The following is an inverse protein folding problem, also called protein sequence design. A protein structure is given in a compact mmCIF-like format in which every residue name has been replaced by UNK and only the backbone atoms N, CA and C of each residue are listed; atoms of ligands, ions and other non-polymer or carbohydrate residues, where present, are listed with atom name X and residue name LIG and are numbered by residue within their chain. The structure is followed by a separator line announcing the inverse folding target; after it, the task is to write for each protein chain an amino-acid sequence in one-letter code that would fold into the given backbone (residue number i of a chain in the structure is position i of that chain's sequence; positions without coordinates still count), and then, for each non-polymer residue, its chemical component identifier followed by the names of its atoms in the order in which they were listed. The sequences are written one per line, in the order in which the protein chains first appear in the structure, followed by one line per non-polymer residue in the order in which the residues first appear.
data_IF_396570114168
#
_entry.id   IF_396570114168
#
_cell.length_a   1.000
_cell.length_b   1.000
_cell.length_c   1.000
_cell.angle_alpha   90.00
_cell.angle_beta   90.00
_cell.angle_gamma   90.00
#
_symmetry.space_group_name_H-M   'P 1'
#
loop_
_entity.id
_entity.type
_entity.pdbx_description
1 polymer ?
#
# COMPACT_ATOMS: atom_id res chain seq x y z
N UNK A 1 -7.06 2.63 12.13
CA UNK A 1 -5.79 2.69 12.36
C UNK A 1 -4.81 2.85 13.62
N UNK A 2 -5.09 1.01 13.77
CA UNK A 2 -4.33 0.74 14.90
C UNK A 2 -3.38 -0.55 15.09
N UNK A 3 -3.54 -0.82 13.67
CA UNK A 3 -2.67 -2.13 12.64
C UNK A 3 -0.99 -1.10 12.98
N UNK A 4 0.07 -2.20 13.06
CA UNK A 4 1.32 -2.19 12.43
C UNK A 4 1.68 -1.39 11.17
N UNK A 5 2.31 -0.11 11.20
CA UNK A 5 2.72 0.81 10.27
C UNK A 5 4.15 0.20 9.74
N UNK A 6 3.40 -0.44 7.76
CA UNK A 6 4.75 -0.90 7.63
C UNK A 6 5.74 0.41 6.69
N UNK A 7 5.31 1.07 6.54
CA UNK A 7 6.20 2.48 5.97
C UNK A 7 4.95 2.88 4.45
N UNK A 8 5.69 4.14 4.04
CA UNK A 8 4.82 5.12 3.47
C UNK A 8 5.94 5.60 1.98
N UNK A 9 6.17 4.48 1.23
CA UNK A 9 6.17 5.06 0.11
C UNK A 9 5.22 5.66 -0.52
N UNK A 10 5.84 7.07 -1.39
CA UNK A 10 5.50 8.16 -2.24
C UNK A 10 6.04 8.08 -3.72
N UNK A 11 4.64 8.58 -4.35
CA UNK A 11 4.54 8.77 -5.69
C UNK A 11 3.67 9.98 -5.84
N UNK A 12 4.77 11.08 -5.94
CA UNK A 12 3.68 12.55 -6.25
C UNK A 12 3.64 12.51 -7.53
N UNK A 13 2.70 13.29 -7.92
CA UNK A 13 2.24 13.49 -9.23
C UNK A 13 3.09 14.43 -10.43
N UNK A 14 4.18 14.88 -9.32
CA UNK A 14 4.93 15.79 -9.83
C UNK A 14 5.75 15.37 -10.98
N UNK A 15 6.57 13.72 -10.19
CA UNK A 15 7.26 13.30 -10.53
C UNK A 15 6.91 12.38 -11.58
N UNK A 16 5.65 11.92 -11.80
CA UNK A 16 4.74 11.39 -12.48
C UNK A 16 4.02 11.51 -13.88
N UNK A 17 4.55 12.70 -14.31
CA UNK A 17 4.12 13.33 -15.67
C UNK A 17 2.20 13.97 -15.01
N UNK A 18 2.26 14.60 -13.95
CA UNK A 18 1.05 15.20 -13.40
C UNK A 18 0.15 14.09 -12.72
N UNK A 19 -0.25 12.71 -12.84
CA UNK A 19 -0.73 11.13 -13.24
C UNK A 19 0.03 10.24 -12.68
N UNK A 20 0.59 10.09 -11.24
CA UNK A 20 0.92 8.78 -10.46
C UNK A 20 -0.21 8.28 -10.25
N UNK A 21 0.01 6.72 -10.96
CA UNK A 21 -0.68 5.52 -11.22
C UNK A 21 -1.56 5.42 -9.26
N UNK A 22 -0.91 5.43 -8.27
CA UNK A 22 -1.32 5.69 -7.30
C UNK A 22 -1.17 7.26 -6.18
N UNK A 23 -2.14 7.88 -6.54
CA UNK A 23 -1.35 9.60 -5.32
C UNK A 23 -1.93 9.17 -4.21
N UNK A 24 -0.89 9.90 -3.55
CA UNK A 24 0.38 10.08 -3.31
C UNK A 24 1.75 9.38 -2.59
N UNK A 25 0.79 9.41 -1.55
CA UNK A 25 1.86 8.85 0.30
C UNK A 25 0.79 7.62 -0.20
N UNK A 26 1.70 6.53 0.30
CA UNK A 26 1.28 4.95 0.22
C UNK A 26 1.09 4.09 2.09
N UNK A 27 0.69 4.83 2.85
CA UNK A 27 0.51 4.17 4.12
C UNK A 27 0.15 3.26 4.08
N UNK A 28 0.87 2.04 4.72
CA UNK A 28 0.91 0.45 4.57
C UNK A 28 0.93 -0.25 5.89
N UNK A 29 -0.14 -0.88 6.56
CA UNK A 29 -0.23 -1.84 7.75
C UNK A 29 -0.67 -2.84 7.19
N UNK A 30 -0.12 -3.41 8.49
CA UNK A 30 -0.45 -5.25 8.79
C UNK A 30 -0.86 -5.33 10.25
N UNK A 31 -1.78 -6.36 10.79
CA UNK A 31 -1.98 -6.57 11.69
C UNK A 31 -0.96 -7.23 12.82
N UNK A 32 -0.68 -6.68 13.73
CA UNK A 32 0.41 -7.17 14.77
C UNK A 32 0.94 -8.68 14.59
N UNK A 33 -0.05 -9.77 14.69
CA UNK A 33 0.22 -11.11 14.84
C UNK A 33 0.74 -11.59 13.69
N UNK A 34 0.36 -11.26 12.33
CA UNK A 34 0.45 -11.41 11.37
C UNK A 34 2.23 -11.14 10.90
N UNK A 35 2.50 -9.95 11.30
CA UNK A 35 3.74 -9.20 11.27
C UNK A 35 4.57 -10.38 12.34
N UNK A 36 4.11 -10.45 13.34
CA UNK A 36 5.09 -11.35 14.08
C UNK A 36 5.55 -12.58 13.50
N UNK A 37 4.04 -12.93 13.23
CA UNK A 37 4.44 -14.78 12.27
C UNK A 37 5.50 -14.48 11.78
N UNK A 38 5.53 -13.12 10.44
CA UNK A 38 5.99 -13.11 9.39
C UNK A 38 7.35 -12.97 9.66
N UNK A 39 7.94 -12.23 10.79
CA UNK A 39 8.91 -12.11 11.43
C UNK A 39 10.01 -13.34 11.76
N UNK A 40 8.80 -14.63 12.52
CA UNK A 40 9.66 -15.60 12.92
C UNK A 40 9.75 -16.25 11.78
N UNK A 41 9.16 -16.80 10.86
CA UNK A 41 9.27 -17.69 9.75
C UNK A 41 9.66 -17.05 8.08
N UNK A 42 9.32 -15.88 8.33
CA UNK A 42 9.73 -15.23 6.67
C UNK A 42 8.21 -15.76 5.49
N UNK A 43 7.59 -15.75 6.55
CA UNK A 43 5.63 -16.68 6.06
C UNK A 43 4.60 -15.80 6.25
N UNK A 44 3.63 -15.07 5.67
CA UNK A 44 2.48 -14.57 6.63
C UNK A 44 1.68 -15.75 6.22
N UNK A 45 1.31 -15.87 8.00
CA UNK A 45 -0.02 -16.52 7.74
C UNK A 45 -1.46 -16.24 7.45
N UNK A 46 -2.11 -17.63 6.87
CA UNK A 46 -3.41 -17.47 6.25
C UNK A 46 -4.24 -16.52 7.02
N UNK A 47 -5.33 -15.36 6.35
CA UNK A 47 -6.08 -14.33 6.93
C UNK A 47 -5.11 -13.60 6.66
N UNK A 48 -4.04 -13.29 6.75
CA UNK A 48 -2.91 -11.98 6.36
C UNK A 48 -3.65 -11.15 5.80
N UNK A 49 -3.93 -9.83 6.43
CA UNK A 49 -4.55 -8.24 5.38
C UNK A 49 -3.53 -7.23 5.61
N UNK A 50 -3.00 -6.81 4.55
CA UNK A 50 -2.01 -5.64 4.27
C UNK A 50 -3.19 -4.61 3.52
N UNK A 51 -2.97 -3.84 4.17
CA UNK A 51 -3.65 -2.39 4.21
C UNK A 51 -3.09 -0.79 3.45
N UNK A 52 -3.59 -0.67 1.92
CA UNK A 52 -3.00 0.68 2.03
C UNK A 52 -3.58 1.52 1.58
N UNK A 53 -3.67 2.66 2.74
CA UNK A 53 -3.93 4.08 2.19
C UNK A 53 -3.34 5.01 1.28
N UNK A 54 -4.19 5.14 0.97
CA UNK A 54 -3.78 6.32 -0.29
C UNK A 54 -3.98 8.10 0.81
N UNK A 55 -2.46 8.64 0.39
CA UNK A 55 -2.61 9.85 1.61
C UNK A 55 -2.17 10.97 0.48
N UNK A 56 -3.24 11.76 0.28
CA UNK A 56 -2.77 13.31 -1.24
C UNK A 56 -1.77 14.37 -0.16
N UNK A 57 -1.16 14.80 -0.71
CA UNK A 57 -0.18 16.23 0.18
C UNK A 57 -0.79 17.35 -0.02
N UNK A 58 -0.37 18.16 0.66
CA UNK A 58 -0.60 19.51 0.95
C UNK A 58 -0.19 19.87 -0.55
N UNK A 59 -0.72 21.45 -0.42
CA UNK A 59 -0.97 22.13 -1.83
C UNK A 59 0.58 22.31 -1.70
N UNK A 60 0.77 22.36 -3.30
CA UNK A 60 2.58 22.46 -3.68
C UNK A 60 2.70 23.84 -4.10
N UNK A 61 4.21 24.00 -3.67
CA UNK A 61 4.87 25.66 -3.81
C UNK A 61 5.70 25.18 -4.93
N UNK A 62 6.25 24.11 -5.49
CA UNK A 62 7.11 24.20 -6.56
C UNK A 62 6.41 22.98 -7.25
N UNK A 63 6.94 23.11 -8.77
CA UNK A 63 6.58 22.26 -9.91
C UNK A 63 6.37 20.83 -10.27
N UNK A 64 7.76 20.29 -8.36
CA UNK A 64 7.88 18.70 -8.77
C UNK A 64 6.39 18.36 -7.55
N UNK A 65 5.64 19.21 -6.77
CA UNK A 65 4.63 18.93 -6.22
C UNK A 65 5.10 18.95 -4.88
N UNK A 66 6.47 19.27 -4.25
CA UNK A 66 6.96 19.81 -3.06
C UNK A 66 6.67 21.45 -2.32
N UNK A 67 6.91 21.22 -1.32
CA UNK A 67 6.46 22.94 -0.49
C UNK A 67 7.66 22.72 0.50
N UNK A 68 7.77 24.12 0.84
CA UNK A 68 8.72 24.23 2.11
C UNK A 68 7.71 24.09 3.59
N UNK A 69 8.85 23.72 4.47
CA UNK A 69 7.68 23.69 5.47
C UNK A 69 8.89 24.21 6.44
N UNK A 70 8.58 24.14 8.06
CA UNK A 70 9.74 24.32 9.01
C UNK A 70 11.12 23.46 9.19
N UNK A 71 10.63 22.21 9.15
CA UNK A 71 11.52 20.80 8.75
C UNK A 71 12.71 21.05 7.66
N UNK A 72 12.04 22.11 6.46
CA UNK A 72 12.91 21.82 4.79
C UNK A 72 11.59 21.54 4.12
N UNK A 73 12.38 21.67 2.35
CA UNK A 73 11.20 21.60 1.97
C UNK A 73 11.46 19.92 1.89
N UNK A 74 10.33 19.70 1.45
CA UNK A 74 9.03 18.04 1.51
C UNK A 74 8.18 17.74 0.52
N UNK A 75 7.71 16.68 1.14
CA UNK A 75 5.97 16.45 0.95
C UNK A 75 5.49 16.03 1.93
N UNK A 76 4.36 16.80 2.65
CA UNK A 76 4.42 16.51 3.61
C UNK A 76 2.40 15.89 3.35
N UNK A 77 1.99 14.95 4.25
CA UNK A 77 0.80 14.34 3.93
C UNK A 77 -0.58 15.10 4.73
N UNK A 78 -1.47 15.02 3.99
CA UNK A 78 -2.64 16.38 4.11
C UNK A 78 -4.09 15.21 4.15
N UNK A 79 -4.62 14.86 2.76
CA UNK A 79 -5.73 14.60 3.24
C UNK A 79 -5.81 12.40 2.95
N UNK A 80 -6.81 11.83 3.46
CA UNK A 80 -6.59 10.62 3.02
C UNK A 80 -7.42 10.67 1.39
N UNK A 81 -7.38 9.73 0.47
CA UNK A 81 -8.13 9.80 -0.40
C UNK A 81 -8.09 8.05 -1.30
N UNK A 82 -7.99 7.36 -0.22
CA UNK A 82 -8.20 6.19 -0.94
C UNK A 82 -7.82 4.33 0.26
N UNK A 83 -8.05 3.69 -0.18
CA UNK A 83 -8.02 2.70 0.44
C UNK A 83 -8.00 0.99 -0.30
N UNK A 84 -6.78 0.65 -0.19
CA UNK A 84 -6.48 -1.00 -1.11
C UNK A 84 -6.08 -1.65 0.23
N UNK A 85 -6.59 -3.08 -0.16
CA UNK A 85 -6.21 -4.35 1.15
C UNK A 85 -5.85 -5.29 -0.36
N UNK A 86 -4.79 -6.11 0.40
CA UNK A 86 -4.51 -7.74 0.13
C UNK A 86 -4.75 -8.17 1.23
N UNK A 87 -5.38 -9.44 0.89
CA UNK A 87 -5.33 -10.54 1.64
C UNK A 87 -5.08 -11.75 1.52
N UNK A 88 -4.75 -12.74 2.04
CA UNK A 88 -3.94 -14.26 2.11
C UNK A 88 -4.71 -15.10 2.87
N UNK A 89 -5.53 -16.04 1.65
CA UNK A 89 -6.60 -17.05 1.69
C UNK A 89 -6.50 -18.05 0.51
N UNK A 90 -5.76 -18.87 0.75
CA UNK A 90 -5.43 -20.62 -0.43
C UNK A 90 -6.43 -20.66 -0.83
N UNK A 91 -7.45 -20.94 0.07
CA UNK A 91 -9.17 -21.40 -0.55
C UNK A 91 -9.71 -20.92 -1.29
N UNK A 92 -9.89 -19.30 -1.11
CA UNK A 92 -10.49 -18.00 -1.83
C UNK A 92 -9.63 -17.87 -3.46
N UNK A 93 -8.14 -17.34 -2.97
CA UNK A 93 -7.16 -17.05 -4.10
C UNK A 93 -6.05 -17.72 -4.74
N UNK A 94 -6.35 -19.00 -4.74
CA UNK A 94 -5.51 -19.72 -4.98
C UNK A 94 -4.73 -19.71 -6.66
N UNK A 95 -5.99 -18.96 -7.51
CA UNK A 95 -5.20 -18.94 -9.12
C UNK A 95 -4.27 -17.71 -8.99
N UNK A 96 -4.84 -16.86 -7.60
CA UNK A 96 -3.78 -15.06 -7.99
C UNK A 96 -2.62 -15.52 -6.60
N UNK A 97 -1.99 -17.15 -6.34
CA UNK A 97 -0.93 -17.04 -5.42
C UNK A 97 -1.24 -17.07 -4.00
N UNK A 98 -2.34 -17.28 -3.87
CA UNK A 98 -3.15 -17.49 -2.62
C UNK A 98 -3.55 -15.98 -1.93
N UNK A 99 -3.55 -14.52 -2.51
CA UNK A 99 -3.55 -13.57 -2.58
C UNK A 99 -4.61 -12.93 -2.90
N UNK A 100 -5.75 -12.59 -2.46
CA UNK A 100 -6.99 -11.41 -3.16
C UNK A 100 -6.74 -10.43 -2.92
N UNK A 101 -6.56 -9.38 -3.79
CA UNK A 101 -6.69 -7.98 -4.19
C UNK A 101 -8.43 -6.88 -3.89
N UNK A 102 -8.10 -5.56 -3.29
CA UNK A 102 -9.57 -4.94 -3.34
C UNK A 102 -9.50 -3.60 -3.22
N UNK A 103 -10.10 -3.24 -3.77
CA UNK A 103 -10.03 -1.78 -3.82
C UNK A 103 -11.81 -1.25 -2.93
N UNK A 104 -11.78 -0.49 -2.29
CA UNK A 104 -12.93 0.18 -1.80
C UNK A 104 -13.26 1.65 -2.15
N UNK A 105 -12.21 1.80 -3.20
CA UNK A 105 -12.28 3.74 -3.29
C UNK A 105 -10.90 4.22 -3.70
N UNK A 106 -10.68 4.98 -4.82
CA UNK A 106 -9.81 6.19 -4.78
C UNK A 106 -10.35 7.50 -4.86
N UNK A 107 -11.40 8.01 -3.52
CA UNK A 107 -11.13 9.07 -3.55
C UNK A 107 -11.07 9.34 -1.68
N UNK A 108 -11.92 10.58 -1.61
CA UNK A 108 -12.11 11.05 0.21
C UNK A 108 -12.97 9.83 0.85
N UNK A 109 -12.91 9.69 2.01
CA UNK A 109 -13.91 8.90 3.00
C UNK A 109 -15.33 9.67 2.61
N UNK A 110 -16.40 8.79 2.98
CA UNK A 110 -16.14 7.20 2.93
C UNK A 110 -15.93 6.42 2.00
N UNK A 111 -15.38 4.99 1.87
CA UNK A 111 -15.19 4.28 1.23
C UNK A 111 -16.47 3.04 1.14
N UNK A 112 -15.90 2.70 0.08
CA UNK A 112 -17.26 1.34 0.08
C UNK A 112 -17.19 0.20 1.20
N UNK A 113 -18.37 0.01 1.51
CA UNK A 113 -18.50 -1.13 2.61
C UNK A 113 -17.69 -2.25 2.79
N UNK A 114 -17.58 -2.54 0.62
CA UNK A 114 -17.26 -3.92 0.14
C UNK A 114 -16.68 -3.90 -1.07
N UNK A 115 -15.62 -4.69 -1.05
CA UNK A 115 -14.95 -4.75 -3.00
C UNK A 115 -15.14 -6.50 -3.50
N UNK A 116 -15.41 -6.13 -4.53
CA UNK A 116 -15.13 -7.47 -5.37
C UNK A 116 -13.24 -7.77 -5.61
N UNK A 117 -13.71 -9.02 -5.40
CA UNK A 117 -11.44 -9.19 -5.82
C UNK A 117 -11.21 -8.96 -7.01
N UNK A 118 -10.20 -7.97 -7.13
CA UNK A 118 -9.94 -7.40 -8.52
C UNK A 118 -9.38 -8.64 -9.51
N UNK A 119 -8.80 -8.60 -10.84
CA UNK A 119 -8.60 -9.70 -11.84
C UNK A 119 -7.15 -9.69 -11.47
N UNK A 120 -6.62 -10.85 -11.80
CA UNK A 120 -5.25 -11.39 -11.71
C UNK A 120 -4.15 -9.96 -12.65
N UNK A 121 -4.81 -9.94 -13.30
CA UNK A 121 -3.99 -8.64 -14.51
C UNK A 121 -4.15 -7.41 -13.85
N UNK A 122 -5.02 -6.76 -12.86
CA UNK A 122 -5.34 -5.28 -12.28
C UNK A 122 -4.26 -5.14 -10.97
N UNK A 123 -4.00 -6.51 -10.33
CA UNK A 123 -3.15 -6.22 -9.24
C UNK A 123 -1.93 -7.70 -9.14
N UNK A 124 -2.81 -8.76 -9.17
CA UNK A 124 -1.43 -10.17 -8.58
C UNK A 124 -0.56 -10.04 -9.40
N UNK A 125 -0.79 -10.18 -11.11
CA UNK A 125 0.24 -10.28 -11.95
C UNK A 125 1.66 -8.82 -11.66
N UNK A 126 1.55 -8.11 -11.44
CA UNK A 126 2.56 -6.90 -11.24
C UNK A 126 2.94 -7.43 -9.91
N UNK A 127 2.34 -7.23 -8.71
CA UNK A 127 3.33 -7.97 -7.68
C UNK A 127 3.76 -9.35 -7.63
N UNK A 128 3.27 -10.51 -8.34
CA UNK A 128 4.31 -11.65 -8.83
C UNK A 128 5.36 -11.45 -8.99
N UNK A 129 5.29 -10.33 -10.48
CA UNK A 129 6.61 -10.34 -11.37
C UNK A 129 7.66 -9.51 -10.44
N UNK A 130 7.27 -8.59 -9.19
CA UNK A 130 8.20 -7.22 -9.35
C UNK A 130 8.53 -7.36 -7.63
N UNK A 131 7.38 -8.72 -6.48
CA UNK A 131 7.62 -8.32 -5.24
C UNK A 131 8.05 -10.19 -5.02
N UNK A 132 9.27 -10.57 -5.34
CA UNK A 132 10.10 -11.87 -4.45
C UNK A 132 9.16 -12.62 -3.66
N UNK A 133 8.76 -11.90 -2.65
CA UNK A 133 8.98 -12.71 -1.17
C UNK A 133 7.21 -12.50 -1.10
N UNK A 134 6.25 -13.23 -1.34
CA UNK A 134 4.84 -13.62 -0.59
C UNK A 134 3.86 -12.46 -1.48
N UNK A 135 4.45 -11.79 -2.25
CA UNK A 135 3.59 -10.81 -3.13
C UNK A 135 3.77 -9.30 -2.55
N UNK A 136 4.82 -9.64 -1.63
CA UNK A 136 4.39 -8.13 -0.76
C UNK A 136 5.65 -7.50 -0.96
N UNK A 137 5.99 -5.92 -1.54
CA UNK A 137 7.29 -4.78 -1.47
C UNK A 137 8.06 -4.98 -0.43
N UNK A 138 8.46 -5.75 0.36
CA UNK A 138 9.22 -5.75 1.33
C UNK A 138 10.42 -5.11 1.37
N UNK A 139 11.32 -4.66 0.39
CA UNK A 139 12.26 -3.58 -0.01
C UNK A 139 11.75 -2.01 0.34
N UNK A 140 10.47 -1.77 0.32
CA UNK A 140 10.06 -0.41 0.85
C UNK A 140 9.21 -0.32 2.15
N UNK A 141 9.74 -1.38 3.10
CA UNK A 141 9.30 -1.86 4.30
C UNK A 141 10.67 -2.27 5.38
N UNK A 142 11.36 -1.12 5.74
CA UNK A 142 12.48 -1.80 6.52
C UNK A 142 12.11 -2.75 7.59
N UNK A 143 10.77 -2.26 8.64
CA UNK A 143 10.34 -3.24 9.67
C UNK A 143 10.65 -4.71 9.19
N UNK A 144 9.87 -5.01 7.59
CA UNK A 144 9.86 -6.25 7.03
C UNK A 144 11.19 -7.07 7.03
N UNK A 145 12.77 -6.53 6.98
CA UNK A 145 14.00 -7.03 7.07
C UNK A 145 14.71 -7.12 5.92
N UNK A 146 13.63 -7.38 4.75
CA UNK A 146 14.11 -7.85 3.76
C UNK A 146 14.75 -6.74 2.28
N UNK A 147 15.57 -6.81 2.78
CA UNK A 147 16.50 -5.30 1.96
C UNK A 147 17.68 -5.71 1.40
#
# INVERSE_FOLDING_TARGET
RHWTFLGAPLTPNGLNGGEAGFPEFHHVYIHPDALAEFERTGVFPEGTTIVKELVLMHDAEYEDGSRDEPSGRGFFAKSFAGIDMMVKDSNRFAETNNWGFFNFGHHAPPYAASAKAASAEECASCHAANAPTEMVFGKFYPILGQN
#
